data_IF_970300155845
#
_entry.id   IF_970300155845
#
_cell.length_a   1.000
_cell.length_b   1.000
_cell.length_c   1.000
_cell.angle_alpha   90.00
_cell.angle_beta   90.00
_cell.angle_gamma   90.00
#
_symmetry.space_group_name_H-M   'P 1'
#
loop_
_entity.id
_entity.type
_entity.pdbx_description
1 polymer ?
#
# COMPACT_ATOMS: atom_id res chain seq x y z
N UNK A 1 -8.86 8.49 -14.73
CA UNK A 1 -8.25 9.01 -13.12
C UNK A 1 -6.83 8.88 -13.57
N UNK A 2 -6.03 10.35 -13.63
CA UNK A 2 -4.94 10.05 -13.77
C UNK A 2 -4.20 10.68 -12.10
N UNK A 3 -3.38 9.49 -12.06
CA UNK A 3 -2.49 10.22 -10.53
C UNK A 3 -1.21 10.16 -10.76
N UNK A 4 -0.37 11.63 -10.57
CA UNK A 4 1.05 11.81 -10.91
C UNK A 4 2.12 11.60 -9.82
N UNK A 5 1.30 10.84 -8.23
CA UNK A 5 2.62 10.14 -7.70
C UNK A 5 2.59 8.75 -7.88
N UNK A 6 1.60 7.85 -8.48
CA UNK A 6 1.21 6.76 -8.13
C UNK A 6 2.07 6.18 -9.92
N UNK A 7 2.13 7.05 -10.82
CA UNK A 7 2.60 6.96 -12.21
C UNK A 7 4.12 7.09 -12.00
N UNK A 8 4.32 8.58 -11.15
CA UNK A 8 5.76 8.55 -10.94
C UNK A 8 6.74 6.88 -9.76
N UNK A 9 6.05 6.70 -9.09
CA UNK A 9 6.21 5.36 -8.27
C UNK A 9 6.61 4.07 -9.54
N UNK A 10 5.65 3.98 -10.25
CA UNK A 10 5.42 2.69 -11.28
C UNK A 10 6.98 3.28 -11.97
N UNK A 11 7.05 3.97 -12.41
CA UNK A 11 7.80 4.42 -13.83
C UNK A 11 9.41 4.70 -13.00
N UNK A 12 9.24 4.55 -11.79
CA UNK A 12 10.81 4.53 -11.14
C UNK A 12 11.25 2.92 -10.69
N UNK A 13 10.11 2.31 -10.96
CA UNK A 13 10.24 0.54 -10.38
C UNK A 13 10.19 -0.22 -11.61
N UNK A 14 10.27 0.25 -12.91
CA UNK A 14 10.57 -0.45 -14.20
C UNK A 14 11.23 -1.43 -14.22
N UNK A 15 12.77 -1.30 -13.69
CA UNK A 15 13.48 -2.11 -13.73
C UNK A 15 13.32 -3.61 -12.43
N UNK A 16 11.97 -3.57 -12.05
CA UNK A 16 11.53 -4.85 -10.69
C UNK A 16 11.03 -6.24 -11.51
N UNK A 17 11.14 -7.22 -11.65
CA UNK A 17 10.70 -8.34 -12.46
C UNK A 17 9.32 -7.93 -12.43
N UNK A 18 8.25 -7.59 -11.47
CA UNK A 18 7.59 -7.98 -11.42
C UNK A 18 7.01 -6.13 -10.33
N UNK A 19 5.74 -5.89 -10.88
CA UNK A 19 5.07 -4.65 -10.29
C UNK A 19 3.46 -4.78 -9.54
N UNK A 20 3.09 -4.74 -8.85
CA UNK A 20 2.03 -5.06 -8.24
C UNK A 20 1.49 -3.57 -7.27
N UNK A 21 0.13 -3.59 -7.80
CA UNK A 21 -0.33 -2.24 -7.00
C UNK A 21 -1.19 -3.11 -6.02
N UNK A 22 -1.07 -2.43 -4.79
CA UNK A 22 -1.71 -2.86 -3.52
C UNK A 22 -2.09 -1.48 -2.77
N UNK A 23 -2.74 -1.26 -2.02
CA UNK A 23 -3.85 -0.32 -1.41
C UNK A 23 -4.55 -1.43 0.19
N UNK A 24 -4.74 -0.45 0.95
CA UNK A 24 -5.77 -1.17 2.28
C UNK A 24 -6.66 -1.92 1.70
N UNK A 25 -7.50 -1.53 0.89
CA UNK A 25 -8.37 -2.33 0.13
C UNK A 25 -8.28 -3.64 -0.47
N UNK A 26 -7.41 -4.06 -0.90
CA UNK A 26 -6.68 -5.09 -1.58
C UNK A 26 -5.68 -5.86 -0.88
N UNK A 27 -4.69 -5.49 0.48
CA UNK A 27 -3.93 -5.57 1.18
C UNK A 27 -3.84 -7.01 1.45
N UNK A 28 -4.69 -7.92 1.72
CA UNK A 28 -4.27 -9.07 1.85
C UNK A 28 -4.39 -10.14 0.53
N UNK A 29 -5.14 -9.92 -0.50
CA UNK A 29 -4.84 -10.86 -1.88
C UNK A 29 -3.76 -10.50 -2.47
N UNK A 30 -3.13 -8.91 -2.29
CA UNK A 30 -1.55 -8.66 -2.43
C UNK A 30 -0.04 -9.36 -1.76
N UNK A 31 -0.48 -9.73 -0.51
CA UNK A 31 0.11 -10.50 0.68
C UNK A 31 -0.14 -12.27 0.11
N UNK A 32 -0.81 -12.22 -0.15
CA UNK A 32 -1.16 -13.79 -0.65
C UNK A 32 -0.31 -13.97 -2.30
N UNK A 33 -0.29 -13.17 -2.84
CA UNK A 33 0.20 -12.84 -4.31
C UNK A 33 1.51 -12.67 -3.77
N UNK A 34 2.29 -12.00 -3.20
CA UNK A 34 3.54 -12.32 -2.69
C UNK A 34 4.39 -13.31 -2.25
N UNK A 35 3.72 -13.74 -1.25
CA UNK A 35 4.34 -15.08 -0.95
C UNK A 35 4.17 -16.49 -1.32
N UNK A 36 3.54 -16.26 -2.37
CA UNK A 36 3.27 -17.31 -3.85
C UNK A 36 4.69 -17.29 -4.87
N UNK A 37 5.18 -15.98 -4.57
CA UNK A 37 6.24 -16.18 -5.70
C UNK A 37 7.67 -16.48 -4.65
N UNK A 38 7.52 -16.02 -3.52
CA UNK A 38 8.45 -16.44 -3.02
C UNK A 38 9.93 -15.70 -2.97
N UNK A 39 9.88 -14.36 -3.47
CA UNK A 39 10.76 -13.37 -3.88
C UNK A 39 11.34 -12.47 -3.31
N UNK A 40 12.26 -11.24 -2.97
CA UNK A 40 12.43 -10.31 -2.03
C UNK A 40 11.49 -9.14 -2.53
N UNK A 41 10.59 -8.70 -1.87
CA UNK A 41 10.12 -7.51 -2.33
C UNK A 41 10.45 -6.45 -1.63
N UNK A 42 10.44 -5.65 -2.64
CA UNK A 42 10.49 -3.66 -1.97
C UNK A 42 8.76 -2.63 -1.76
N UNK A 43 8.58 -1.99 -1.18
CA UNK A 43 7.73 -1.46 -1.17
C UNK A 43 7.86 0.04 -1.45
N UNK A 44 7.30 0.22 -2.43
CA UNK A 44 7.19 1.83 -2.85
C UNK A 44 6.19 2.41 -2.50
N UNK A 45 6.16 3.52 -1.67
CA UNK A 45 5.03 4.45 -1.53
C UNK A 45 4.86 5.67 -2.22
N UNK A 46 4.02 5.85 -2.98
CA UNK A 46 3.37 7.14 -4.14
C UNK A 46 4.19 8.17 -3.44
N UNK A 47 3.63 8.50 -2.29
CA UNK A 47 3.43 9.96 -1.89
C UNK A 47 2.70 10.88 -1.87
N UNK A 48 2.70 12.03 -1.24
CA UNK A 48 1.74 13.07 -1.47
C UNK A 48 2.92 14.32 -2.10
N UNK A 49 3.04 14.65 -3.22
CA UNK A 49 3.45 15.87 -4.02
C UNK A 49 5.31 15.73 -3.64
N UNK A 50 5.67 14.57 -3.81
CA UNK A 50 7.07 14.17 -3.56
C UNK A 50 7.47 13.89 -1.99
N UNK A 51 6.85 14.40 -1.17
CA UNK A 51 6.77 14.05 0.23
C UNK A 51 6.58 12.74 0.99
N UNK A 52 6.50 12.17 1.96
CA UNK A 52 6.45 11.67 2.85
C UNK A 52 4.82 10.74 3.48
N UNK A 53 4.24 10.31 3.04
CA UNK A 53 3.00 9.95 3.20
C UNK A 53 2.63 9.16 3.71
N UNK A 54 1.81 9.20 4.97
CA UNK A 54 1.48 8.47 6.21
C UNK A 54 0.22 7.38 6.31
N UNK A 55 -0.49 7.91 4.93
CA UNK A 55 -1.90 6.52 4.74
C UNK A 55 -0.98 5.66 3.53
N UNK A 56 -0.03 6.18 3.10
CA UNK A 56 1.31 5.22 2.04
C UNK A 56 1.35 4.49 2.90
N UNK A 57 2.44 4.45 4.18
CA UNK A 57 2.87 3.74 5.08
C UNK A 57 2.55 2.72 5.86
N UNK A 58 0.99 3.22 6.41
CA UNK A 58 0.37 2.49 6.99
C UNK A 58 0.17 1.44 5.74
N UNK A 59 -0.52 1.45 5.32
CA UNK A 59 -0.65 0.87 4.24
C UNK A 59 0.19 -0.21 3.82
N UNK A 60 1.70 0.07 3.32
CA UNK A 60 2.64 -0.90 3.29
C UNK A 60 2.52 -1.76 5.16
N UNK A 61 2.57 -1.23 5.91
CA UNK A 61 2.37 -1.61 7.33
C UNK A 61 1.30 -3.02 7.46
N UNK A 62 0.54 -2.29 6.90
CA UNK A 62 -0.81 -4.08 7.08
C UNK A 62 -0.19 -4.91 5.88
N UNK A 63 0.18 -4.88 4.56
CA UNK A 63 0.64 -5.78 3.62
C UNK A 63 1.58 -6.65 4.20
N UNK A 64 2.35 -5.67 4.83
CA UNK A 64 4.00 -6.40 5.21
C UNK A 64 3.48 -7.50 6.67
N UNK A 65 2.60 -6.92 7.03
CA UNK A 65 1.60 -7.65 8.67
C UNK A 65 1.11 -9.26 7.87
N UNK A 66 0.46 -8.58 6.84
CA UNK A 66 -0.47 -10.03 6.31
C UNK A 66 0.27 -10.86 5.92
N UNK A 67 1.23 -10.34 4.79
CA UNK A 67 2.26 -11.71 4.51
C UNK A 67 3.89 -12.01 5.68
N UNK A 68 3.59 -11.51 6.64
CA UNK A 68 4.17 -12.31 7.88
C UNK A 68 3.43 -12.88 8.38
N UNK A 69 2.09 -12.81 8.33
CA UNK A 69 1.56 -14.17 8.85
C UNK A 69 1.33 -15.12 7.85
N UNK A 70 1.33 -14.96 6.58
CA UNK A 70 1.04 -15.68 6.07
C UNK A 70 2.15 -16.75 5.73
N UNK A 71 3.32 -16.10 5.92
CA UNK A 71 4.67 -16.77 5.94
C UNK A 71 5.02 -17.25 7.29
N UNK A 72 4.27 -17.17 7.92
CA UNK A 72 4.23 -17.96 9.30
C UNK A 72 5.89 -16.69 9.98
N UNK A 73 6.06 -15.62 9.76
CA UNK A 73 7.15 -15.15 10.39
C UNK A 73 8.44 -14.97 9.64
N UNK A 74 8.33 -16.34 8.48
CA UNK A 74 9.37 -16.73 7.55
C UNK A 74 9.76 -15.45 6.69
N UNK A 75 9.96 -14.40 6.63
CA UNK A 75 10.70 -13.59 6.18
C UNK A 75 11.12 -12.47 6.84
N UNK A 76 12.47 -11.91 6.37
CA UNK A 76 13.30 -11.07 7.14
C UNK A 76 12.79 -9.41 6.84
N UNK A 77 13.08 -8.70 7.65
CA UNK A 77 12.22 -7.26 7.26
C UNK A 77 13.58 -6.72 7.43
N UNK A 78 13.23 -5.46 6.51
CA UNK A 78 14.26 -4.19 6.72
C UNK A 78 14.01 -3.51 7.81
N UNK A 79 14.69 -2.30 8.39
CA UNK A 79 14.35 -1.67 9.58
C UNK A 79 12.92 -0.71 9.48
N UNK A 80 13.03 0.06 7.84
CA UNK A 80 11.76 0.53 7.59
C UNK A 80 10.77 -0.48 7.25
N UNK A 81 10.66 -1.23 6.86
CA UNK A 81 9.69 -2.27 6.39
C UNK A 81 9.24 -2.93 7.96
N UNK A 82 9.94 -2.98 9.01
CA UNK A 82 9.60 -3.10 10.47
C UNK A 82 8.59 -2.18 11.30
N UNK A 83 9.38 -0.63 11.03
CA UNK A 83 8.99 0.27 11.08
C UNK A 83 7.24 0.67 11.03
N UNK A 84 6.89 0.58 9.45
CA UNK A 84 5.77 0.55 8.79
C UNK A 84 4.71 -0.51 9.55
N UNK A 85 5.29 -2.07 9.73
CA UNK A 85 4.50 -3.13 10.07
C UNK A 85 4.35 -2.52 11.93
N UNK A 86 4.85 -2.36 12.36
CA UNK A 86 4.65 -1.54 14.14
C UNK A 86 4.05 0.04 13.85
N UNK A 87 3.75 0.49 13.28
CA UNK A 87 2.92 1.71 13.08
C UNK A 87 1.39 1.12 12.73
N UNK A 88 1.44 0.32 11.72
CA UNK A 88 0.21 -0.84 11.72
C UNK A 88 -0.34 -1.46 12.94
N UNK A 89 0.50 -2.10 13.72
CA UNK A 89 0.29 -3.17 14.53
C UNK A 89 -0.57 -1.94 15.85
N UNK A 90 0.30 -1.20 16.06
CA UNK A 90 0.43 0.28 17.02
C UNK A 90 -1.11 1.07 17.26
N UNK A 91 -1.93 1.48 15.73
CA UNK A 91 -2.69 2.13 15.17
C UNK A 91 -4.05 1.46 14.88
N UNK A 92 -5.03 0.56 15.42
CA UNK A 92 -5.60 -0.12 15.26
C UNK A 92 -7.05 0.39 14.34
N UNK A 93 -7.24 2.00 14.60
CA UNK A 93 -7.81 2.74 14.01
C UNK A 93 -7.16 3.34 12.87
N UNK A 94 -6.73 2.95 11.57
CA UNK A 94 -6.20 3.75 10.58
C UNK A 94 -6.80 4.96 10.19
N UNK A 95 -8.00 5.07 10.58
CA UNK A 95 -8.91 6.46 10.27
C UNK A 95 -8.14 7.49 11.10
N UNK A 96 -7.63 7.32 12.61
CA UNK A 96 -7.75 7.72 14.18
C UNK A 96 -5.63 8.23 13.68
N UNK A 97 -5.24 7.38 12.89
CA UNK A 97 -4.06 7.90 13.11
C UNK A 97 -3.31 8.76 11.37
N UNK A 98 -4.33 8.87 10.58
CA UNK A 98 -4.48 9.43 9.51
C UNK A 98 -4.49 10.73 9.36
N UNK A 99 -5.53 10.94 10.30
CA UNK A 99 -6.49 12.18 10.17
C UNK A 99 -6.40 13.37 10.32
N UNK A 100 -4.47 13.22 10.51
CA UNK A 100 -3.97 14.98 10.70
C UNK A 100 -3.61 14.71 9.74
N UNK A 101 -2.88 13.69 9.10
CA UNK A 101 -2.05 13.65 7.75
C UNK A 101 -2.57 14.65 6.54
N UNK A 102 -1.77 15.12 5.58
CA UNK A 102 -1.66 16.33 4.83
C UNK A 102 -3.22 15.89 3.53
N UNK A 103 -3.12 14.67 3.12
CA UNK A 103 -3.41 13.90 2.16
C UNK A 103 -5.13 13.63 2.92
N UNK A 104 -5.33 13.21 3.86
CA UNK A 104 -6.75 13.42 4.20
C UNK A 104 -7.30 14.74 4.90
N UNK A 105 -6.68 15.63 5.16
CA UNK A 105 -6.99 17.15 5.10
C UNK A 105 -7.76 17.36 4.16
N UNK A 106 -6.90 17.29 3.16
CA UNK A 106 -7.05 17.64 1.32
C UNK A 106 -8.66 16.70 1.02
N UNK A 107 -8.43 15.54 1.19
CA UNK A 107 -9.94 14.73 0.58
C UNK A 107 -10.75 14.83 1.69
N UNK A 108 -11.02 15.61 2.91
CA UNK A 108 -12.11 15.87 3.65
C UNK A 108 -12.57 17.67 3.38
N UNK A 109 -11.50 18.15 2.80
CA UNK A 109 -12.21 19.95 2.40
C UNK A 109 -12.73 19.61 1.13
N UNK A 110 -12.25 18.74 0.19
CA UNK A 110 -13.34 18.49 -0.73
C UNK A 110 -14.32 17.87 -0.67
N UNK A 111 -14.53 17.42 0.69
CA UNK A 111 -15.77 16.55 0.87
C UNK A 111 -15.80 15.25 0.67
N UNK A 112 -14.72 14.51 0.32
CA UNK A 112 -15.08 13.15 -0.70
C UNK A 112 -14.77 11.94 0.80
N UNK A 113 -15.66 12.37 1.59
CA UNK A 113 -15.80 11.72 3.02
C UNK A 113 -16.35 9.93 3.25
N UNK A 114 -17.05 9.44 1.71
CA UNK A 114 -17.37 8.09 0.96
C UNK A 114 -15.85 7.49 0.65
N UNK A 115 -15.33 8.63 -0.05
CA UNK A 115 -14.11 8.05 -0.51
C UNK A 115 -13.02 7.43 0.37
N UNK A 116 -12.82 8.43 1.32
CA UNK A 116 -12.18 8.42 2.46
C UNK A 116 -12.50 7.07 3.03
N UNK A 117 -13.57 6.79 3.55
CA UNK A 117 -13.88 5.87 4.21
C UNK A 117 -13.28 4.35 3.34
N UNK A 118 -13.76 4.31 1.94
CA UNK A 118 -13.60 3.62 1.35
C UNK A 118 -12.21 3.21 0.84
N UNK A 119 -11.35 4.03 0.77
CA UNK A 119 -10.07 3.93 0.73
C UNK A 119 -8.99 3.22 1.78
N UNK A 120 -9.70 3.59 2.90
CA UNK A 120 -9.24 3.45 4.62
C UNK A 120 -9.80 2.05 5.07
N UNK A 121 -10.93 1.52 3.96
CA UNK A 121 -10.86 0.07 4.56
C UNK A 121 -10.21 -0.83 3.98
N UNK A 122 -10.17 -1.70 4.72
CA UNK A 122 -9.25 -3.18 4.71
C UNK A 122 -10.06 -4.41 3.47
N UNK A 123 -9.48 -4.73 2.51
CA UNK A 123 -9.71 -5.99 1.84
C UNK A 123 -11.25 -6.19 0.93
N UNK A 124 -11.68 -5.20 0.90
CA UNK A 124 -12.54 -4.40 0.26
C UNK A 124 -13.06 -5.32 -1.26
N UNK A 125 -11.62 -5.89 -2.13
CA UNK A 125 -11.75 -6.21 -3.26
C UNK A 125 -10.35 -7.76 -3.39
N UNK A 126 -10.88 -8.59 -3.86
CA UNK A 126 -9.96 -9.72 -3.85
C UNK A 126 -9.50 -9.55 -5.53
N UNK A 127 -8.27 -8.27 -5.88
CA UNK A 127 -7.86 -8.04 -6.91
C UNK A 127 -6.54 -7.33 -7.09
N UNK A 128 -5.43 -7.99 -7.39
CA UNK A 128 -4.61 -8.18 -7.59
C UNK A 128 -3.71 -6.84 -9.25
N UNK A 129 -3.92 -6.14 -9.12
CA UNK A 129 -3.41 -5.19 -10.20
C UNK A 129 -1.89 -5.29 -10.44
N UNK A 130 -1.65 -6.21 -11.37
CA UNK A 130 0.09 -5.93 -12.33
C UNK A 130 0.32 -5.05 -13.33
N UNK A 131 1.08 -3.96 -13.08
CA UNK A 131 1.75 -3.25 -14.18
C UNK A 131 2.76 -3.95 -15.10
N UNK A 132 2.57 -4.43 -16.39
CA UNK A 132 3.88 -4.69 -17.20
C UNK A 132 3.83 -3.93 -18.74
N UNK A 133 4.16 -3.94 -19.39
CA UNK A 133 4.48 -3.14 -20.74
C UNK A 133 4.05 -2.28 -20.72
N UNK A 134 3.56 -0.96 -19.85
CA UNK A 134 3.12 0.27 -19.89
C UNK A 134 1.56 0.38 -19.53
N UNK A 135 0.95 -0.74 -18.99
CA UNK A 135 -0.66 -0.81 -18.55
C UNK A 135 -0.55 -1.95 -17.49
N UNK A 136 -1.78 -0.96 -16.68
CA UNK A 136 -1.88 -2.03 -15.16
C UNK A 136 -3.58 -2.82 -15.80
N UNK A 137 -3.27 -4.30 -15.50
CA UNK A 137 -3.95 -4.95 -15.90
C UNK A 137 -4.24 -6.58 -14.53
N UNK A 138 -5.47 -6.95 -14.79
CA UNK A 138 -5.55 -8.21 -13.67
C UNK A 138 -5.17 -9.39 -14.36
N UNK A 139 -4.56 -10.36 -14.00
CA UNK A 139 -4.30 -11.80 -14.49
C UNK A 139 -4.30 -12.70 -13.77
#
# INVERSE_FOLDING_TARGET
MTTTNGTRAIKNSEEAEKIFIGALINGRVVAEKLAKLNKDVTFVNAGTDGEFSMDDFIASGYIINCLRDIMKNHCTLTDIAKTSEYVYINNPSIISFVKDALHYKRMKDLRYNEDLRYCLSKDLINIVPEYKDGEIKIY
#
